data_IF_630051916141
#
_entry.id   IF_630051916141
#
_cell.length_a   1.000
_cell.length_b   1.000
_cell.length_c   1.000
_cell.angle_alpha   90.00
_cell.angle_beta   90.00
_cell.angle_gamma   90.00
#
_symmetry.space_group_name_H-M   'P 1'
#
loop_
_entity.id
_entity.type
_entity.pdbx_description
1 polymer ?
#
# COMPACT_ATOMS: atom_id res chain seq x y z
N UNK A 1 -14.77 8.18 -2.30
CA UNK A 1 -14.56 8.83 -3.64
C UNK A 1 -13.78 8.10 -4.13
N UNK A 2 -13.95 7.28 -5.53
CA UNK A 2 -13.23 6.15 -5.91
C UNK A 2 -12.55 7.36 -6.74
N UNK A 3 -13.07 8.07 -7.35
CA UNK A 3 -11.87 8.68 -8.40
C UNK A 3 -10.94 9.16 -7.97
N UNK A 4 -11.10 9.88 -6.70
CA UNK A 4 -10.05 10.46 -5.83
C UNK A 4 -8.84 9.26 -5.55
N UNK A 5 -9.21 8.38 -5.17
CA UNK A 5 -8.70 7.01 -4.66
C UNK A 5 -7.81 6.45 -5.87
N UNK A 6 -8.21 6.54 -6.75
CA UNK A 6 -7.43 6.18 -8.56
C UNK A 6 -6.51 6.72 -8.60
N UNK A 7 -6.83 8.50 -8.10
CA UNK A 7 -5.68 9.31 -8.85
C UNK A 7 -4.98 9.13 -7.73
N UNK A 8 -4.74 9.62 -6.58
CA UNK A 8 -4.02 8.78 -5.38
C UNK A 8 -2.89 7.56 -5.74
N UNK A 9 -3.54 6.62 -5.69
CA UNK A 9 -2.81 5.87 -6.02
C UNK A 9 -2.16 5.65 -7.14
N UNK A 10 -2.72 5.92 -8.20
CA UNK A 10 -1.77 6.41 -9.52
C UNK A 10 -0.13 7.47 -9.43
N UNK A 11 -0.78 8.37 -8.93
CA UNK A 11 0.04 9.49 -8.64
C UNK A 11 1.62 8.74 -7.85
N UNK A 12 0.84 8.41 -6.35
CA UNK A 12 2.07 8.16 -5.59
C UNK A 12 2.58 6.92 -6.31
N UNK A 13 2.27 5.69 -6.76
CA UNK A 13 2.91 4.60 -7.99
C UNK A 13 3.57 5.29 -8.96
N UNK A 14 3.01 6.11 -9.49
CA UNK A 14 4.16 6.98 -10.17
C UNK A 14 5.60 7.54 -9.73
N UNK A 15 5.20 8.45 -8.45
CA UNK A 15 6.67 8.59 -7.83
C UNK A 15 7.20 7.50 -7.35
N UNK A 16 6.49 7.08 -6.31
CA UNK A 16 7.58 6.17 -6.17
C UNK A 16 9.14 5.34 -6.15
N UNK A 17 9.56 5.42 -7.53
CA UNK A 17 10.71 4.86 -8.01
C UNK A 17 11.62 6.40 -7.62
N UNK A 18 11.15 7.16 -6.97
CA UNK A 18 11.85 8.65 -6.66
C UNK A 18 11.78 8.46 -5.16
N UNK A 19 10.25 8.58 -4.76
CA UNK A 19 10.17 9.21 -3.19
C UNK A 19 10.67 8.24 -2.13
N UNK A 20 10.11 7.09 -3.09
CA UNK A 20 10.34 5.29 -1.88
C UNK A 20 12.27 5.18 -1.34
N UNK A 21 13.05 5.27 -2.11
CA UNK A 21 14.67 4.87 -2.04
C UNK A 21 14.79 6.58 -1.30
N UNK A 22 14.49 7.68 -2.01
CA UNK A 22 14.81 8.49 -1.37
C UNK A 22 14.11 8.51 0.25
N UNK A 23 13.39 8.25 0.66
CA UNK A 23 12.44 8.31 1.84
C UNK A 23 13.41 7.34 3.27
N UNK A 24 13.89 6.34 2.29
CA UNK A 24 14.40 4.86 2.90
C UNK A 24 16.23 5.28 3.65
N UNK A 25 16.39 6.16 2.21
CA UNK A 25 17.71 6.83 2.28
C UNK A 25 17.98 7.52 3.58
N UNK A 26 16.69 8.67 3.64
CA UNK A 26 16.67 9.76 4.56
C UNK A 26 16.97 9.00 6.12
N UNK A 27 15.96 8.29 6.44
CA UNK A 27 15.33 7.12 7.56
C UNK A 27 16.03 6.37 8.18
N UNK A 28 16.45 5.69 6.79
CA UNK A 28 17.07 4.35 7.38
C UNK A 28 18.68 4.57 7.33
N UNK A 29 19.64 5.37 6.24
CA UNK A 29 20.58 5.24 5.97
C UNK A 29 22.05 4.86 7.36
N UNK A 30 21.60 5.66 7.95
CA UNK A 30 22.31 5.44 9.58
C UNK A 30 22.30 4.42 10.38
N UNK A 31 21.43 3.34 10.00
CA UNK A 31 21.21 2.29 10.74
C UNK A 31 22.02 1.05 9.78
N UNK A 32 21.25 1.37 8.46
CA UNK A 32 21.22 0.40 6.90
C UNK A 32 21.75 0.86 6.01
N UNK A 33 23.21 -0.17 5.07
CA UNK A 33 23.16 0.02 4.03
C UNK A 33 22.25 0.13 3.13
N UNK A 34 22.00 1.41 2.43
CA UNK A 34 21.27 1.81 1.69
C UNK A 34 21.29 2.21 0.63
N UNK A 35 21.27 1.36 -0.58
CA UNK A 35 21.41 2.17 -1.79
C UNK A 35 20.32 2.56 -2.58
N UNK A 36 20.14 3.77 -2.93
CA UNK A 36 19.51 4.79 -3.93
C UNK A 36 18.93 3.91 -5.37
N UNK A 37 20.20 3.81 -5.82
CA UNK A 37 20.05 3.54 -7.42
C UNK A 37 19.28 1.59 -7.09
N UNK A 38 20.18 1.13 -6.48
CA UNK A 38 19.44 -0.37 -6.66
C UNK A 38 18.19 -0.42 -6.55
N UNK A 39 17.35 0.71 -5.38
CA UNK A 39 16.19 0.41 -5.06
C UNK A 39 15.06 1.32 -6.14
N UNK A 40 15.71 2.09 -6.58
CA UNK A 40 15.26 3.02 -8.40
C UNK A 40 14.72 1.41 -9.04
N UNK A 41 16.01 1.08 -9.71
CA UNK A 41 16.30 0.14 -10.53
C UNK A 41 14.88 -1.11 -9.74
N UNK A 42 15.06 -1.61 -9.05
CA UNK A 42 13.67 -2.12 -8.47
C UNK A 42 12.27 -1.90 -8.44
N UNK A 43 12.74 -0.76 -8.10
CA UNK A 43 10.45 -0.22 -8.21
C UNK A 43 10.45 -0.28 -9.78
N UNK A 44 11.27 0.01 -10.26
CA UNK A 44 11.15 0.30 -12.23
C UNK A 44 11.11 -1.05 -13.04
N UNK A 45 11.55 -2.17 -12.28
CA UNK A 45 11.30 -3.36 -12.43
C UNK A 45 10.30 -4.12 -11.89
N UNK A 46 10.00 -4.16 -10.89
CA UNK A 46 8.93 -4.96 -10.05
C UNK A 46 7.34 -4.13 -10.27
N UNK A 47 7.42 -2.87 -10.41
CA UNK A 47 6.26 -1.94 -10.19
C UNK A 47 6.05 -1.10 -11.81
N UNK A 48 7.09 -0.45 -12.44
CA UNK A 48 6.84 0.19 -13.19
C UNK A 48 6.70 -0.38 -15.01
N UNK A 49 7.72 -1.30 -14.97
CA UNK A 49 7.39 -2.32 -15.79
C UNK A 49 6.45 -3.14 -16.13
N UNK A 50 5.87 -3.73 -15.25
CA UNK A 50 4.51 -4.30 -15.20
C UNK A 50 3.15 -3.25 -15.07
N UNK A 51 3.32 -2.08 -14.59
CA UNK A 51 2.36 -0.73 -15.22
C UNK A 51 1.78 -1.03 -16.88
N UNK A 52 3.38 -0.21 -17.00
CA UNK A 52 3.33 -0.10 -18.90
C UNK A 52 2.99 -1.22 -19.56
N UNK A 53 3.56 -2.70 -19.44
CA UNK A 53 3.08 -3.84 -20.19
C UNK A 53 1.91 -3.88 -19.79
N UNK A 54 1.16 -3.64 -18.85
CA UNK A 54 -0.26 -4.19 -18.75
C UNK A 54 -0.99 -2.77 -19.83
N UNK A 55 -0.66 -1.57 -19.37
CA UNK A 55 -1.41 -0.23 -20.29
C UNK A 55 -1.09 -0.63 -21.78
N UNK A 56 0.01 -1.11 -22.06
CA UNK A 56 0.16 -1.46 -23.37
C UNK A 56 -0.39 -2.86 -23.88
N UNK A 57 -0.84 -3.82 -22.88
CA UNK A 57 -2.05 -4.63 -23.56
C UNK A 57 -3.08 -4.64 -23.67
N UNK A 58 -3.73 -3.46 -22.53
CA UNK A 58 -4.74 -3.29 -23.04
C UNK A 58 -5.47 -2.22 -23.98
N UNK A 59 -3.93 -1.76 -24.65
CA UNK A 59 -4.50 -0.49 -25.89
C UNK A 59 -4.10 -1.77 -27.32
N UNK A 60 -3.74 -2.93 -26.98
CA UNK A 60 -3.07 -3.67 -28.06
C UNK A 60 -4.32 -4.41 -28.52
N UNK A 61 -5.17 -5.19 -27.15
CA UNK A 61 -5.48 -6.62 -27.10
C UNK A 61 -7.18 -6.23 -27.12
N UNK A 62 -7.55 -4.67 -26.17
CA UNK A 62 -8.91 -4.03 -26.30
C UNK A 62 -9.71 -4.87 -25.36
N UNK A 63 -10.88 -5.27 -26.08
CA UNK A 63 -11.90 -5.77 -24.90
C UNK A 63 -11.32 -7.01 -24.43
N UNK A 64 -10.31 -8.18 -25.30
CA UNK A 64 -9.62 -9.35 -24.85
C UNK A 64 -9.24 -9.19 -23.23
N UNK A 65 -8.80 -7.91 -22.93
CA UNK A 65 -8.02 -7.72 -21.51
C UNK A 65 -9.05 -8.23 -20.52
N UNK A 66 -10.28 -7.94 -20.62
CA UNK A 66 -11.36 -8.82 -19.73
C UNK A 66 -11.44 -9.54 -19.19
N UNK A 67 -10.94 -10.58 -20.08
CA UNK A 67 -11.04 -12.10 -19.82
C UNK A 67 -9.73 -12.52 -18.29
N UNK A 68 -8.08 -11.87 -18.75
CA UNK A 68 -7.15 -11.41 -17.90
C UNK A 68 -7.69 -10.87 -16.44
N UNK A 69 -8.07 -9.35 -16.31
CA UNK A 69 -8.79 -8.83 -15.76
C UNK A 69 -10.20 -9.32 -14.56
N UNK A 70 -10.56 -10.76 -15.01
CA UNK A 70 -11.82 -10.90 -14.43
C UNK A 70 -10.84 -12.16 -13.21
N UNK A 71 -9.50 -12.50 -13.99
CA UNK A 71 -8.98 -13.74 -13.04
C UNK A 71 -7.51 -12.97 -12.33
N UNK A 72 -7.37 -11.65 -12.62
CA UNK A 72 -6.18 -11.07 -11.89
C UNK A 72 -6.65 -10.98 -10.27
N UNK A 73 -8.35 -10.65 -9.57
CA UNK A 73 -7.67 -10.99 -8.19
C UNK A 73 -8.05 -11.98 -7.35
N UNK A 74 -7.42 -13.58 -7.97
CA UNK A 74 -7.35 -14.28 -7.56
C UNK A 74 -5.75 -14.37 -7.52
N UNK A 75 -5.08 -13.80 -8.74
CA UNK A 75 -4.01 -14.21 -8.92
C UNK A 75 -2.91 -13.14 -8.31
N UNK A 76 -4.01 -12.28 -7.79
CA UNK A 76 -2.83 -11.59 -6.89
C UNK A 76 -3.08 -11.56 -5.66
N UNK A 77 -4.34 -12.19 -4.96
CA UNK A 77 -4.51 -12.90 -3.73
C UNK A 77 -3.91 -13.95 -3.50
N UNK A 78 -3.36 -15.22 -4.52
CA UNK A 78 -2.69 -16.15 -4.22
C UNK A 78 -0.71 -15.51 -3.94
N UNK A 79 -0.67 -14.43 -4.84
CA UNK A 79 0.59 -14.16 -4.76
C UNK A 79 0.87 -13.06 -3.66
N UNK A 80 0.10 -12.41 -3.30
CA UNK A 80 0.81 -11.99 -1.60
C UNK A 80 0.56 -12.92 -0.70
N UNK A 81 0.19 -13.90 -0.75
CA UNK A 81 -0.41 -15.40 0.69
C UNK A 81 1.02 -15.87 0.31
N UNK A 82 1.44 -16.21 -1.21
CA UNK A 82 2.84 -16.67 -1.09
C UNK A 82 3.75 -16.06 -0.38
N UNK A 83 3.62 -14.71 -0.79
CA UNK A 83 5.08 -13.58 -0.64
C UNK A 83 5.26 -13.58 1.07
N UNK A 84 4.05 -13.68 1.55
CA UNK A 84 3.38 -13.59 3.49
C UNK A 84 4.53 -15.04 3.94
N UNK A 85 3.95 -15.74 2.88
CA UNK A 85 4.36 -17.79 3.66
C UNK A 85 5.57 -17.41 3.36
N UNK A 86 6.73 -17.36 2.32
CA UNK A 86 7.64 -17.29 2.48
C UNK A 86 8.51 -16.23 3.30
N UNK A 87 8.67 -14.80 3.78
CA UNK A 87 8.70 -14.28 4.78
C UNK A 87 8.51 -14.78 5.48
N UNK A 88 7.50 -15.37 5.96
CA UNK A 88 7.30 -15.28 7.76
C UNK A 88 8.53 -17.40 7.73
N UNK A 89 8.24 -18.20 7.22
CA UNK A 89 9.00 -19.12 6.94
C UNK A 89 10.51 -18.80 7.30
N UNK A 90 11.12 -17.84 6.38
CA UNK A 90 12.69 -17.28 6.40
C UNK A 90 12.90 -16.52 7.80
N UNK A 91 12.02 -16.10 8.23
CA UNK A 91 11.68 -15.07 9.73
C UNK A 91 11.52 -16.05 10.72
N UNK A 92 10.90 -17.16 10.87
CA UNK A 92 10.51 -17.70 11.93
C UNK A 92 10.80 -17.65 12.94
N UNK A 93 12.32 -17.89 13.56
CA UNK A 93 12.73 -17.88 14.77
C UNK A 93 12.69 -16.67 15.41
N UNK A 94 13.38 -15.65 14.54
CA UNK A 94 12.88 -13.89 14.90
C UNK A 94 11.70 -13.44 14.97
N UNK A 95 10.78 -14.14 14.18
CA UNK A 95 9.15 -14.02 14.37
C UNK A 95 8.78 -14.69 16.15
N UNK A 96 9.70 -16.06 16.58
CA UNK A 96 9.40 -16.12 17.60
C UNK A 96 9.45 -15.23 18.85
N UNK A 97 10.67 -14.43 18.54
CA UNK A 97 11.25 -13.96 19.57
C UNK A 97 10.41 -12.16 20.08
N UNK A 98 10.55 -11.63 18.26
CA UNK A 98 10.28 -10.41 18.42
C UNK A 98 8.50 -10.36 17.77
N UNK A 99 7.84 -11.05 17.29
CA UNK A 99 6.86 -10.74 16.61
C UNK A 99 5.31 -9.98 16.88
N UNK A 100 6.01 -9.83 18.70
CA UNK A 100 4.04 -9.68 19.19
C UNK A 100 5.06 -7.82 19.00
N UNK A 101 6.03 -7.41 19.14
CA UNK A 101 6.45 -6.13 18.93
C UNK A 101 6.33 -5.65 17.87
N UNK A 102 6.55 -6.83 16.49
CA UNK A 102 6.37 -6.12 15.37
C UNK A 102 5.19 -5.63 14.89
N UNK A 103 4.31 -7.00 15.19
CA UNK A 103 2.85 -6.92 15.07
C UNK A 103 2.34 -5.76 15.51
N UNK A 104 2.69 -4.77 17.00
CA UNK A 104 2.46 -4.30 17.54
C UNK A 104 2.50 -2.88 16.95
N UNK A 105 3.52 -2.80 15.95
CA UNK A 105 4.08 -1.28 15.60
C UNK A 105 3.44 -1.38 13.77
N UNK A 106 3.34 -2.20 13.29
CA UNK A 106 2.52 -2.33 12.30
C UNK A 106 0.93 -2.17 12.69
N UNK A 107 0.32 -2.53 13.39
CA UNK A 107 -1.12 -1.85 13.90
C UNK A 107 -0.62 -0.79 14.37
N UNK A 108 0.03 0.20 14.85
CA UNK A 108 0.38 1.38 15.46
C UNK A 108 0.59 2.03 13.94
N UNK A 109 1.07 1.85 13.51
CA UNK A 109 1.28 2.68 12.30
C UNK A 109 0.65 2.42 10.94
N UNK A 110 -0.23 1.35 10.75
CA UNK A 110 -1.59 1.43 10.03
C UNK A 110 -2.87 2.54 10.63
N UNK A 111 -2.84 2.30 11.85
CA UNK A 111 -3.72 3.21 12.30
C UNK A 111 -3.23 4.70 12.54
N UNK A 112 -2.44 5.08 12.55
CA UNK A 112 -1.29 6.52 12.09
C UNK A 112 -2.03 6.78 11.18
N UNK A 113 -1.49 5.95 9.71
CA UNK A 113 -1.67 5.88 8.63
C UNK A 113 -3.08 6.80 8.58
N UNK A 114 -4.49 5.49 8.96
CA UNK A 114 -5.80 6.14 8.90
C UNK A 114 -6.03 7.53 9.36
N UNK A 115 -5.34 7.86 10.78
CA UNK A 115 -6.11 8.86 11.64
C UNK A 115 -5.40 10.23 10.78
N UNK A 116 -4.07 10.01 10.39
CA UNK A 116 -3.34 11.16 9.35
C UNK A 116 -3.79 10.94 8.20
N UNK A 117 -4.40 10.15 7.53
CA UNK A 117 -5.35 10.71 6.15
C UNK A 117 -6.18 11.46 6.72
N UNK A 118 -7.44 11.12 7.40
CA UNK A 118 -8.96 11.36 7.76
C UNK A 118 -8.44 13.15 8.18
N UNK A 119 -7.75 12.86 8.93
CA UNK A 119 -7.63 14.69 9.96
C UNK A 119 -7.13 15.23 8.53
N UNK A 120 -5.87 15.05 7.76
CA UNK A 120 -5.23 15.75 6.69
C UNK A 120 -6.57 16.22 5.79
N UNK A 121 -7.59 15.55 5.50
CA UNK A 121 -8.69 15.86 4.69
C UNK A 121 -10.16 16.58 5.44
N UNK A 122 -9.61 16.42 6.77
CA UNK A 122 -10.27 17.22 7.46
C UNK A 122 -10.01 18.83 7.71
N UNK A 123 -8.49 18.98 8.19
CA UNK A 123 -7.72 20.26 7.97
C UNK A 123 -7.83 21.26 7.08
N UNK A 124 -8.03 20.33 5.70
CA UNK A 124 -8.03 21.11 4.11
C UNK A 124 -9.79 20.92 4.01
N UNK A 125 -10.73 20.84 4.88
CA UNK A 125 -12.13 20.85 4.47
C UNK A 125 -12.72 20.13 3.82
N UNK A 126 -12.01 18.94 2.93
CA UNK A 126 -12.30 17.95 2.15
C UNK A 126 -13.86 17.46 2.15
N UNK A 127 -14.48 16.71 1.59
CA UNK A 127 -15.96 16.35 1.62
C UNK A 127 -15.68 15.10 2.16
N UNK A 128 -16.65 14.56 3.70
CA UNK A 128 -16.50 13.61 4.09
C UNK A 128 -16.01 12.23 2.60
N UNK A 129 -16.68 12.05 1.87
CA UNK A 129 -16.43 10.77 0.70
C UNK A 129 -14.75 10.92 0.56
N UNK A 130 -14.20 12.47 0.63
CA UNK A 130 -13.22 12.50 0.11
C UNK A 130 -12.23 11.29 1.57
N UNK A 131 -12.55 12.88 2.69
CA UNK A 131 -11.56 11.65 3.80
C UNK A 131 -11.56 10.90 3.95
N UNK A 132 -12.64 10.11 3.70
CA UNK A 132 -12.56 8.79 4.02
C UNK A 132 -11.84 8.08 2.85
N UNK A 133 -11.47 8.30 1.47
CA UNK A 133 -10.89 8.09 0.80
C UNK A 133 -9.49 8.02 1.19
N UNK A 134 -9.19 9.44 1.04
CA UNK A 134 -7.92 10.01 2.10
C UNK A 134 -7.24 9.03 3.00
N UNK A 135 -8.14 8.61 4.25
CA UNK A 135 -7.85 7.84 5.50
C UNK A 135 -7.36 6.78 4.78
N UNK A 136 -8.13 5.67 3.88
CA UNK A 136 -7.91 4.60 3.32
C UNK A 136 -6.41 4.74 2.05
N UNK A 137 -6.23 5.48 1.56
CA UNK A 137 -5.20 5.75 0.58
C UNK A 137 -3.86 6.03 1.53
N UNK A 138 -3.51 6.91 2.11
CA UNK A 138 -2.55 7.13 3.37
C UNK A 138 -2.53 5.71 4.33
N UNK A 139 -3.39 5.00 4.97
CA UNK A 139 -3.00 4.04 5.79
C UNK A 139 -3.15 2.77 5.11
N UNK A 140 -3.59 2.53 3.78
CA UNK A 140 -3.14 0.77 3.22
C UNK A 140 -2.21 1.20 2.10
N UNK A 141 -1.22 0.60 2.27
CA UNK A 141 0.01 0.47 2.23
C UNK A 141 0.94 -0.55 0.74
N UNK A 142 1.20 -0.19 -0.41
CA UNK A 142 2.11 -1.26 -1.00
C UNK A 142 2.67 -2.23 -0.36
N UNK A 143 2.00 -2.62 0.48
CA UNK A 143 3.16 -4.32 1.20
C UNK A 143 3.86 -4.84 0.94
N UNK A 144 3.07 -5.49 -0.35
CA UNK A 144 3.92 -6.51 -1.28
C UNK A 144 4.97 -6.12 -1.90
N UNK A 145 4.74 -4.78 -2.70
CA UNK A 145 6.48 -3.88 -2.81
C UNK A 145 7.69 -3.85 -1.58
N UNK A 146 6.68 -3.52 -0.52
CA UNK A 146 7.95 -3.42 0.84
C UNK A 146 8.76 -4.30 1.21
N UNK A 147 7.76 -5.54 1.14
CA UNK A 147 8.43 -7.24 1.35
C UNK A 147 9.71 -7.29 0.42
N UNK A 148 9.06 -6.92 -1.47
CA UNK A 148 10.12 -7.46 -2.10
C UNK A 148 11.30 -6.38 -1.97
N UNK A 149 11.01 -5.11 -1.76
CA UNK A 149 12.25 -4.43 -1.59
C UNK A 149 13.42 -4.91 -0.48
N UNK A 150 12.36 -5.24 0.48
CA UNK A 150 13.22 -5.65 1.88
C UNK A 150 14.29 -6.81 1.67
N UNK A 151 13.30 -7.51 1.18
CA UNK A 151 14.22 -9.08 0.76
C UNK A 151 15.08 -8.62 -0.11
N UNK A 152 14.77 -8.04 -1.16
CA UNK A 152 16.25 -7.94 -2.35
C UNK A 152 17.23 -6.82 -1.27
N UNK A 153 17.40 -6.04 -0.78
CA UNK A 153 18.18 -4.71 -0.63
C UNK A 153 18.67 -4.83 0.89
N UNK A 154 17.67 -5.70 2.06
CA UNK A 154 18.15 -5.74 3.19
C UNK A 154 18.13 -7.35 4.04
N UNK A 155 17.34 -7.70 4.72
CA UNK A 155 17.59 -9.11 5.29
C UNK A 155 16.00 -9.48 5.19
N UNK A 156 16.63 -11.03 5.11
CA UNK A 156 14.33 -11.68 5.55
C UNK A 156 13.61 -10.78 6.17
N UNK A 157 14.74 -10.72 7.68
CA UNK A 157 13.57 -9.67 8.93
C UNK A 157 13.38 -8.44 8.36
N UNK A 158 14.02 -7.62 7.55
CA UNK A 158 13.32 -6.51 7.15
C UNK A 158 12.29 -6.32 6.56
N UNK A 159 11.82 -7.52 5.57
CA UNK A 159 10.45 -8.23 5.41
C UNK A 159 9.29 -8.32 6.02
N UNK A 160 9.34 -9.00 7.63
CA UNK A 160 8.79 -9.50 8.37
C UNK A 160 7.75 -8.09 8.53
N UNK A 161 8.10 -7.09 8.89
CA UNK A 161 6.41 -5.61 8.92
C UNK A 161 6.06 -5.62 8.08
N UNK A 162 6.41 -5.38 6.69
CA UNK A 162 5.67 -5.64 5.35
C UNK A 162 5.07 -6.67 5.04
N UNK A 163 5.54 -7.75 5.65
CA UNK A 163 4.30 -9.16 5.05
C UNK A 163 3.08 -9.35 6.42
N UNK A 164 3.74 -9.10 7.53
CA UNK A 164 2.39 -8.43 8.60
C UNK A 164 1.40 -7.77 8.20
N UNK A 165 1.76 -6.07 7.64
CA UNK A 165 1.30 -5.46 7.05
C UNK A 165 0.03 -5.68 6.51
N UNK A 166 0.55 -6.89 5.37
CA UNK A 166 -0.09 -6.99 4.55
C UNK A 166 -1.72 -8.16 4.37
N UNK A 167 -1.36 -8.61 5.39
CA UNK A 167 -2.40 -9.45 6.39
C UNK A 167 -3.47 -8.21 7.54
N UNK A 168 -2.43 -7.17 8.08
CA UNK A 168 -3.06 -6.74 8.97
C UNK A 168 -4.54 -5.17 7.86
N UNK A 169 -3.62 -4.61 6.95
CA UNK A 169 -4.01 -3.38 6.31
C UNK A 169 -5.52 -3.97 5.65
N UNK A 170 -5.19 -5.38 5.49
CA UNK A 170 -6.49 -5.74 4.61
C UNK A 170 -7.77 -6.03 5.50
N UNK A 171 -7.30 -6.71 6.99
CA UNK A 171 -8.71 -6.80 7.99
C UNK A 171 -9.16 -5.17 8.41
N UNK A 172 -7.67 -4.28 8.73
CA UNK A 172 -7.96 -2.75 9.38
C UNK A 172 -8.84 -1.79 8.26
N UNK A 173 -8.66 -2.20 6.76
CA UNK A 173 -9.25 -1.49 5.99
C UNK A 173 -10.49 -1.96 5.77
N UNK A 174 -10.90 -3.17 5.64
CA UNK A 174 -12.50 -3.43 5.48
C UNK A 174 -13.39 -3.11 7.01
N UNK A 175 -12.91 -3.28 8.00
CA UNK A 175 -13.35 -3.12 9.28
C UNK A 175 -13.73 -1.20 9.29
N UNK A 176 -12.84 -0.61 8.94
CA UNK A 176 -12.50 1.27 8.79
C UNK A 176 -13.33 1.06 7.86
N UNK A 177 -14.05 0.78 6.37
CA UNK A 177 -14.54 1.29 5.36
C UNK A 177 -16.09 0.66 6.32
N UNK A 178 -16.18 -0.53 6.67
CA UNK A 178 -17.67 -0.86 7.54
C UNK A 178 -18.10 0.19 8.10
N UNK A 179 -17.05 1.05 9.20
CA UNK A 179 -17.39 1.44 10.21
C UNK A 179 -18.19 2.88 8.94
N UNK A 180 -17.09 3.42 8.07
CA UNK A 180 -17.52 4.78 7.60
C UNK A 180 -18.24 4.22 6.42
N UNK A 181 -19.08 3.27 6.10
CA UNK A 181 -20.50 3.23 5.67
C UNK A 181 -21.52 3.46 6.39
N UNK A 182 -21.57 3.45 7.85
CA UNK A 182 -22.13 3.99 8.63
C UNK A 182 -22.77 5.59 8.91
N UNK A 183 -21.66 6.02 8.90
CA UNK A 183 -21.45 7.76 8.69
C UNK A 183 -22.22 8.48 7.70
N UNK A 184 -23.02 9.16 8.63
CA UNK A 184 -24.33 9.72 7.58
C UNK A 184 -23.51 10.86 6.61
N UNK A 185 -23.74 11.12 5.48
CA UNK A 185 -22.87 12.10 4.35
C UNK A 185 -23.81 13.27 4.89
N UNK A 186 -22.84 14.59 5.32
CA UNK A 186 -23.05 15.77 5.33
C UNK A 186 -24.13 16.35 4.16
N UNK A 187 -25.21 16.56 4.12
CA UNK A 187 -26.18 17.00 3.32
C UNK A 187 -25.10 18.47 2.90
N UNK A 188 -24.88 17.99 1.36
CA UNK A 188 -24.78 19.21 0.85
C UNK A 188 -25.52 20.21 0.58
N UNK A 189 -25.32 21.34 1.13
CA UNK A 189 -26.27 22.42 1.48
C UNK A 189 -26.54 22.74 0.10
N UNK A 190 -27.69 22.49 -0.41
CA UNK A 190 -28.18 23.08 -1.71
C UNK A 190 -27.57 24.66 -1.49
N UNK A 191 -26.90 25.38 -2.83
CA UNK A 191 -26.93 26.58 -2.90
C UNK A 191 -27.94 27.35 -2.87
N UNK A 192 -27.98 28.32 -2.05
CA UNK A 192 -29.69 29.01 -2.19
C UNK A 192 -30.32 29.21 -3.31
N UNK A 193 -31.56 29.52 -3.43
CA UNK A 193 -32.13 29.98 -4.21
C UNK A 193 -31.75 31.17 -5.36
#
# INVERSE_FOLDING_TARGET
DLALAVAIAAVTTLLAPLLTPTLIWLLASAWLPVSFLDMFWSILQLVMLPIVLGVVAQRLLGARVRYAVDVLPLVSVVSIVMIVCAVVAASQAKIAESGLLIMAVVILHNTFGFLLGYFTGKVFKLPLAQRKSLALEVGMQNSGLGAALASAHFSPLAAVPSALFSVWHNISGALLSTYFRKMPEEEESKPGR
#
